data_IF_147854484245
#
_entry.id   IF_147854484245
#
_cell.length_a   1.000
_cell.length_b   1.000
_cell.length_c   1.000
_cell.angle_alpha   90.00
_cell.angle_beta   90.00
_cell.angle_gamma   90.00
#
_symmetry.space_group_name_H-M   'P 1'
#
loop_
_entity.id
_entity.type
_entity.pdbx_description
1 polymer ?
#
# COMPACT_ATOMS: atom_id res chain seq x y z
N UNK A 1 -11.98 -20.78 12.44
CA UNK A 1 -10.86 -20.54 11.49
C UNK A 1 -11.30 -19.44 10.45
N UNK A 2 -10.48 -18.23 10.94
CA UNK A 2 -10.62 -17.08 9.87
C UNK A 2 -10.03 -17.27 8.69
N UNK A 3 -10.80 -17.21 7.65
CA UNK A 3 -9.85 -16.73 6.53
C UNK A 3 -10.16 -15.49 5.59
N UNK A 4 -8.91 -14.81 5.02
CA UNK A 4 -8.72 -13.78 4.75
C UNK A 4 -8.54 -14.14 3.02
N UNK A 5 -9.59 -13.99 2.34
CA UNK A 5 -9.20 -14.40 1.16
C UNK A 5 -8.24 -12.68 0.20
N UNK A 6 -8.12 -13.19 -0.87
CA UNK A 6 -6.83 -11.96 -1.39
C UNK A 6 -7.54 -10.87 -1.98
N UNK A 7 -8.59 -10.76 -2.19
CA UNK A 7 -8.85 -9.36 -2.15
C UNK A 7 -9.02 -8.64 -1.58
N UNK A 8 -9.80 -9.22 -0.46
CA UNK A 8 -10.10 -8.91 1.33
C UNK A 8 -8.89 -8.20 2.06
N UNK A 9 -7.87 -9.40 1.54
CA UNK A 9 -6.15 -8.75 2.06
C UNK A 9 -5.84 -7.51 1.52
N UNK A 10 -5.91 -7.46 0.37
CA UNK A 10 -5.54 -6.50 -0.97
C UNK A 10 -6.30 -5.02 -0.51
N UNK A 11 -7.53 -5.04 -0.04
CA UNK A 11 -8.30 -4.08 -0.12
C UNK A 11 -8.13 -3.67 1.64
N UNK A 12 -7.91 -3.96 2.31
CA UNK A 12 -8.55 -4.03 3.81
C UNK A 12 -6.81 -3.74 4.72
N UNK A 13 -5.82 -4.19 3.85
CA UNK A 13 -4.16 -3.88 4.38
C UNK A 13 -3.39 -3.83 3.58
N UNK A 14 -3.19 -4.33 2.07
CA UNK A 14 -2.49 -3.69 1.21
C UNK A 14 -2.61 -2.26 1.04
N UNK A 15 -3.70 -2.06 0.16
CA UNK A 15 -3.86 -0.62 -0.77
C UNK A 15 -3.85 0.43 0.38
N UNK A 16 -4.65 0.01 1.71
CA UNK A 16 -4.70 1.25 3.10
C UNK A 16 -2.84 1.41 3.11
N UNK A 17 -1.95 0.21 3.27
CA UNK A 17 -0.56 0.69 3.47
C UNK A 17 0.39 1.25 2.60
N UNK A 18 0.21 1.12 1.30
CA UNK A 18 0.30 2.08 0.39
C UNK A 18 0.04 3.41 0.88
N UNK A 19 -1.05 4.02 0.61
CA UNK A 19 -1.26 4.84 0.84
C UNK A 19 -1.10 5.86 2.58
N UNK A 20 -0.97 5.00 3.69
CA UNK A 20 0.16 5.10 4.57
C UNK A 20 1.08 5.76 4.26
N UNK A 21 1.65 4.77 3.75
CA UNK A 21 3.56 5.16 3.51
C UNK A 21 4.01 6.51 2.67
N UNK A 22 2.83 6.33 1.61
CA UNK A 22 2.79 7.95 0.81
C UNK A 22 2.87 9.11 1.76
N UNK A 23 1.57 9.17 2.59
CA UNK A 23 1.44 10.08 3.58
C UNK A 23 2.51 10.37 4.46
N UNK A 24 2.73 9.26 5.19
CA UNK A 24 3.82 9.43 6.35
C UNK A 24 4.87 9.98 5.42
N UNK A 25 5.59 9.91 4.13
CA UNK A 25 6.81 10.65 3.60
C UNK A 25 6.52 11.91 3.29
N UNK A 26 4.78 12.01 2.57
CA UNK A 26 5.20 13.55 2.35
C UNK A 26 4.95 14.42 3.47
N UNK A 27 3.82 13.58 4.31
CA UNK A 27 4.42 14.43 5.96
C UNK A 27 5.34 14.75 6.87
N UNK A 28 5.85 13.43 6.91
CA UNK A 28 7.46 13.99 7.89
C UNK A 28 8.53 14.39 7.46
N UNK A 29 8.85 13.65 5.91
CA UNK A 29 9.85 13.98 5.30
C UNK A 29 9.98 15.21 4.54
N UNK A 30 8.52 15.78 3.65
CA UNK A 30 8.79 16.19 2.71
C UNK A 30 8.19 17.72 3.70
N UNK A 31 7.43 17.43 4.80
CA UNK A 31 6.88 18.20 6.04
C UNK A 31 5.39 19.36 5.13
N UNK A 32 4.79 18.44 4.34
CA UNK A 32 3.71 19.33 3.91
C UNK A 32 2.11 18.71 5.17
N UNK A 33 1.66 19.85 4.42
CA UNK A 33 0.52 19.53 5.84
C UNK A 33 -0.56 18.99 5.35
N UNK A 34 -1.61 19.33 5.98
CA UNK A 34 -2.99 17.79 5.72
C UNK A 34 -3.85 18.50 4.51
N UNK A 35 -3.59 19.17 4.38
CA UNK A 35 -4.62 20.22 3.11
C UNK A 35 -3.75 19.88 2.03
N UNK A 36 -2.66 20.02 1.71
CA UNK A 36 -1.75 19.94 0.60
C UNK A 36 -1.47 18.42 0.43
N UNK A 37 -1.95 17.42 1.50
CA UNK A 37 -1.85 15.92 1.29
C UNK A 37 -3.21 15.90 0.64
N UNK A 38 -3.99 16.52 1.35
CA UNK A 38 -5.70 16.26 1.05
C UNK A 38 -5.58 16.40 -0.36
N UNK A 39 -5.24 17.62 -1.31
CA UNK A 39 -5.12 18.02 -2.70
C UNK A 39 -4.69 17.43 -3.97
N UNK A 40 -3.13 16.50 -3.32
CA UNK A 40 -2.32 15.67 -4.34
C UNK A 40 -2.82 14.38 -4.54
N UNK A 41 -3.26 13.78 -3.26
CA UNK A 41 -3.54 12.51 -3.29
C UNK A 41 -5.06 12.17 -3.32
N UNK A 42 -6.06 13.09 -3.69
CA UNK A 42 -7.80 13.42 -3.60
C UNK A 42 -8.29 12.34 -2.49
N UNK A 43 -7.83 12.38 -1.49
CA UNK A 43 -8.51 12.28 -0.49
C UNK A 43 -8.72 12.95 1.44
N UNK A 44 -9.69 12.54 1.40
CA UNK A 44 -9.67 13.69 3.45
C UNK A 44 -8.78 13.77 3.65
N UNK A 45 -8.79 15.18 4.63
CA UNK A 45 -8.13 15.55 5.64
C UNK A 45 -8.05 13.95 6.88
N UNK A 46 -9.58 14.11 7.30
CA UNK A 46 -9.60 12.68 8.38
C UNK A 46 -8.94 11.68 8.00
N UNK A 47 -8.66 11.01 6.56
CA UNK A 47 -7.79 9.98 6.14
C UNK A 47 -6.91 9.92 6.38
N UNK A 48 -6.31 11.02 5.48
CA UNK A 48 -5.13 12.09 6.82
C UNK A 48 -4.50 11.78 7.86
N UNK A 49 -4.92 12.83 8.47
CA UNK A 49 -4.87 12.33 9.85
C UNK A 49 -4.92 10.67 10.45
N UNK A 50 -5.49 9.76 10.51
CA UNK A 50 -5.95 9.12 10.47
C UNK A 50 -4.26 8.03 10.07
N UNK A 51 -3.88 7.95 8.95
CA UNK A 51 -3.03 7.60 8.33
C UNK A 51 -1.60 7.98 9.20
N UNK A 52 -1.39 9.18 9.61
CA UNK A 52 -0.29 9.71 10.64
C UNK A 52 -0.25 9.22 11.77
N UNK A 53 -1.81 9.47 12.45
CA UNK A 53 -1.74 8.80 13.83
C UNK A 53 -1.53 7.51 14.08
N UNK A 54 -1.75 6.76 13.23
CA UNK A 54 -2.15 5.10 13.28
C UNK A 54 -0.57 4.72 12.90
N UNK A 55 -0.16 3.46 14.53
CA UNK A 55 0.57 2.59 14.46
C UNK A 55 -0.52 1.07 14.93
N UNK A 56 -0.89 1.02 14.25
CA UNK A 56 -1.69 -0.84 14.19
C UNK A 56 -0.48 -1.80 14.69
N UNK A 57 -0.69 -2.63 15.30
CA UNK A 57 0.29 -3.77 15.96
C UNK A 57 0.54 -5.06 14.67
N UNK A 58 -0.45 -4.34 13.63
CA UNK A 58 -0.94 -5.41 12.01
C UNK A 58 -0.65 -4.76 10.81
N UNK A 59 0.32 -3.17 11.04
CA UNK A 59 0.21 -2.50 9.92
C UNK A 59 1.44 -3.28 9.31
N UNK A 60 1.07 -3.17 7.63
CA UNK A 60 2.13 -3.80 7.06
C UNK A 60 3.26 -2.59 6.96
N UNK A 61 4.26 -2.98 7.45
CA UNK A 61 5.99 -2.38 7.38
C UNK A 61 6.47 -2.28 5.83
N UNK A 62 6.00 -1.34 5.03
CA UNK A 62 6.01 -1.54 3.55
C UNK A 62 7.53 -0.63 3.49
N UNK A 63 8.09 -0.14 4.67
CA UNK A 63 9.44 0.87 4.40
C UNK A 63 10.60 -0.49 5.19
N UNK A 64 10.08 -1.34 5.46
CA UNK A 64 11.27 -2.29 5.32
C UNK A 64 11.57 -2.99 4.46
N UNK A 65 11.15 -3.20 3.08
CA UNK A 65 10.56 -4.07 1.96
C UNK A 65 10.89 -3.01 0.61
N UNK A 66 12.40 -3.26 0.85
CA UNK A 66 13.24 -1.79 -0.45
C UNK A 66 12.49 -2.32 -2.14
N UNK A 67 11.76 -3.25 -2.09
CA UNK A 67 10.96 -3.20 -3.05
C UNK A 67 10.32 -1.91 -3.13
N UNK A 68 8.78 -1.79 -2.41
CA UNK A 68 8.08 -1.07 -2.27
C UNK A 68 8.58 0.34 -1.69
N UNK A 69 9.61 0.26 -1.07
CA UNK A 69 9.96 1.51 -0.35
C UNK A 69 10.68 2.38 -2.05
N UNK A 70 11.42 1.72 -2.47
CA UNK A 70 11.71 2.19 -3.73
C UNK A 70 10.38 2.71 -4.65
N UNK A 71 9.58 1.78 -5.31
CA UNK A 71 8.29 2.12 -5.90
C UNK A 71 7.84 2.94 -5.21
N UNK A 72 7.51 2.79 -3.89
CA UNK A 72 6.61 4.42 -3.82
C UNK A 72 7.27 5.62 -3.87
N UNK A 73 8.69 5.80 -3.71
CA UNK A 73 9.30 7.22 -3.96
C UNK A 73 9.25 7.10 -5.13
N UNK A 74 8.86 6.55 -6.04
CA UNK A 74 8.65 6.74 -7.49
C UNK A 74 7.54 7.29 -7.50
N UNK A 75 6.55 6.92 -7.19
CA UNK A 75 5.15 7.44 -7.35
C UNK A 75 5.09 8.85 -6.86
N UNK A 76 5.83 8.95 -5.47
CA UNK A 76 5.92 10.25 -4.74
C UNK A 76 7.03 11.45 -6.05
N UNK A 77 7.74 11.11 -6.55
CA UNK A 77 8.74 11.96 -7.54
C UNK A 77 7.44 12.31 -8.91
N UNK A 78 6.69 11.38 -9.06
CA UNK A 78 6.06 12.00 -9.92
C UNK A 78 4.41 12.31 -9.48
N UNK A 79 4.46 12.17 -8.46
CA UNK A 79 3.31 13.24 -7.75
C UNK A 79 3.82 14.71 -7.70
N UNK A 80 5.08 15.10 -7.15
CA UNK A 80 5.79 16.41 -6.94
C UNK A 80 5.64 16.75 -8.54
N UNK A 81 6.15 15.95 -9.33
CA UNK A 81 5.92 16.67 -10.56
C UNK A 81 4.55 17.18 -11.60
N UNK A 82 4.09 16.47 -10.94
CA UNK A 82 2.17 16.88 -11.09
C UNK A 82 1.88 15.90 -12.60
N UNK A 83 2.62 14.85 -12.70
CA UNK A 83 2.54 13.81 -13.93
C UNK A 83 1.69 12.79 -13.25
N UNK A 84 1.13 12.81 -12.00
CA UNK A 84 0.51 11.58 -11.58
C UNK A 84 -0.58 12.14 -10.39
N UNK A 85 -1.93 12.16 -10.42
CA UNK A 85 -3.17 12.87 -10.24
C UNK A 85 -3.97 11.63 -10.29
N UNK A 86 -5.50 11.85 -9.66
CA UNK A 86 -6.93 11.00 -9.80
C UNK A 86 -6.65 9.78 -10.20
N UNK A 87 -6.97 9.48 -11.34
CA UNK A 87 -7.54 7.91 -11.91
C UNK A 87 -5.76 7.62 -12.31
N UNK A 88 -4.89 8.44 -12.81
CA UNK A 88 -3.31 7.97 -12.98
C UNK A 88 -2.31 7.24 -11.75
N UNK A 89 -3.07 8.56 -10.59
CA UNK A 89 -2.18 7.63 -9.30
C UNK A 89 -3.01 6.67 -8.66
N UNK A 90 -4.47 6.49 -8.61
CA UNK A 90 -5.02 4.80 -7.90
C UNK A 90 -4.53 3.66 -8.92
N UNK A 91 -4.10 4.28 -10.38
CA UNK A 91 -3.63 3.13 -11.15
C UNK A 91 -2.23 2.74 -10.68
N UNK A 92 -1.50 3.66 -10.64
CA UNK A 92 -0.26 3.57 -9.86
C UNK A 92 0.34 2.81 -8.51
N UNK A 93 -0.64 3.41 -8.00
CA UNK A 93 -1.22 2.26 -6.01
C UNK A 93 -1.73 1.27 -6.54
N UNK A 94 -2.70 0.77 -7.80
CA UNK A 94 -3.17 -0.63 -7.94
C UNK A 94 -1.96 -1.75 -8.51
N UNK A 95 -1.09 -1.07 -9.43
CA UNK A 95 -0.16 -1.72 -9.90
C UNK A 95 1.12 -2.03 -9.27
N UNK A 96 1.23 -1.43 -8.02
CA UNK A 96 2.09 -1.64 -6.86
C UNK A 96 1.56 -2.08 -6.06
N UNK A 97 0.21 -2.72 -5.78
CA UNK A 97 -0.29 -3.57 -4.71
C UNK A 97 -0.31 -5.09 -5.42
N UNK A 98 -0.43 -5.17 -6.80
CA UNK A 98 -0.25 -6.14 -7.35
C UNK A 98 1.13 -6.49 -7.40
N UNK A 99 1.81 -5.66 -8.04
CA UNK A 99 3.41 -5.99 -8.02
C UNK A 99 3.94 -6.61 -6.50
N UNK A 100 3.15 -6.19 -5.57
CA UNK A 100 3.55 -6.58 -4.08
C UNK A 100 2.90 -8.06 -4.38
N UNK A 101 1.50 -8.47 -4.21
CA UNK A 101 0.96 -9.84 -4.23
C UNK A 101 1.78 -10.58 -4.99
N UNK A 102 1.77 -10.57 -6.12
CA UNK A 102 2.48 -11.18 -7.09
C UNK A 102 3.74 -11.77 -6.95
N UNK A 103 4.74 -10.65 -6.12
CA UNK A 103 5.81 -11.15 -5.62
C UNK A 103 6.28 -11.73 -4.86
N UNK A 104 4.75 -12.03 -3.89
CA UNK A 104 4.76 -12.58 -2.61
C UNK A 104 5.38 -11.80 -1.16
N UNK A 105 6.00 -10.87 -1.65
CA UNK A 105 6.17 -9.81 -0.24
C UNK A 105 5.60 -9.67 0.71
N UNK A 106 4.33 -9.88 0.37
CA UNK A 106 3.59 -9.86 1.43
C UNK A 106 2.66 -10.38 2.66
N UNK A 107 3.15 -12.32 1.82
CA UNK A 107 2.64 -13.26 2.71
C UNK A 107 3.03 -13.48 4.13
N UNK A 108 4.07 -13.19 4.38
CA UNK A 108 4.40 -12.82 6.05
C UNK A 108 2.99 -12.57 6.94
N UNK A 109 2.82 -11.06 6.43
CA UNK A 109 1.41 -10.15 6.54
C UNK A 109 0.35 -10.87 6.84
N UNK A 110 -0.45 -11.62 5.56
CA UNK A 110 -1.21 -11.80 4.94
C UNK A 110 -1.17 -13.33 6.22
N UNK A 111 -0.23 -14.14 6.62
CA UNK A 111 -0.50 -15.51 7.45
C UNK A 111 -0.91 -14.50 8.98
N UNK A 112 -0.34 -13.50 9.10
CA UNK A 112 -0.73 -12.81 10.31
C UNK A 112 -2.90 -12.93 10.60
N UNK A 113 -3.02 -12.31 9.59
CA UNK A 113 -4.62 -12.06 9.47
C UNK A 113 -5.49 -13.43 8.97
N UNK A 114 -5.10 -14.36 8.23
CA UNK A 114 -5.15 -15.65 7.79
C UNK A 114 -4.98 -16.83 8.17
N UNK A 115 -5.74 -17.65 9.47
CA UNK A 115 -5.16 -18.80 10.28
C UNK A 115 -5.32 -19.87 9.42
N UNK A 116 -5.63 -19.90 7.91
CA UNK A 116 -5.76 -21.17 7.54
C UNK A 116 -4.90 -20.88 5.95
N UNK A 117 -4.09 -19.74 6.14
CA UNK A 117 -2.91 -19.43 4.56
C UNK A 117 -1.59 -20.19 5.38
N UNK A 118 -1.12 -21.18 4.64
CA UNK A 118 0.10 -21.30 4.25
C UNK A 118 1.27 -21.40 3.24
N UNK A 119 1.76 -20.83 4.22
CA UNK A 119 2.59 -19.48 3.56
C UNK A 119 3.85 -20.10 3.13
N UNK A 120 4.53 -20.08 1.90
CA UNK A 120 5.79 -21.22 1.24
C UNK A 120 4.46 -22.34 -0.35
N UNK A 121 3.59 -22.31 0.46
CA UNK A 121 2.68 -23.49 -0.64
C UNK A 121 1.58 -22.67 -1.23
N UNK A 122 1.62 -21.53 -1.27
CA UNK A 122 0.25 -20.50 -1.47
C UNK A 122 0.74 -19.72 -2.80
N UNK A 123 -0.31 -20.53 -3.77
CA UNK A 123 0.22 -19.84 -5.25
C UNK A 123 -0.63 -18.82 -6.09
N UNK A 124 -1.39 -18.50 -5.28
CA UNK A 124 -2.85 -17.90 -5.21
C UNK A 124 -2.55 -16.50 -6.32
N UNK A 125 -2.02 -15.42 -5.28
CA UNK A 125 -1.84 -14.21 -5.96
C UNK A 125 -0.41 -14.58 -7.98
N UNK A 126 0.18 -14.99 -7.56
CA UNK A 126 1.26 -15.91 -8.42
C UNK A 126 0.46 -16.23 -9.66
N UNK A 127 -0.23 -16.99 -9.71
CA UNK A 127 -1.01 -17.32 -10.53
C UNK A 127 -1.76 -16.29 -11.31
N UNK A 128 -3.04 -15.67 -10.09
CA UNK A 128 -3.88 -14.62 -10.27
C UNK A 128 -3.29 -13.88 -11.37
N UNK A 129 -1.74 -13.15 -11.27
CA UNK A 129 -1.52 -12.18 -11.78
C UNK A 129 -0.58 -12.61 -12.67
N UNK A 130 -0.39 -13.66 -13.14
CA UNK A 130 0.74 -14.39 -14.25
C UNK A 130 1.49 -13.49 -15.40
N UNK A 131 -0.48 -12.78 -15.91
CA UNK A 131 -0.26 -12.19 -17.04
C UNK A 131 -0.39 -10.82 -17.03
N UNK A 132 -0.44 -9.87 -15.97
CA UNK A 132 -0.54 -8.47 -15.26
C UNK A 132 0.93 -7.74 -15.23
#
# INVERSE_FOLDING_TARGET
>A
MIRVGMFDFASRYVVPAIKQRIVKILYFEYGYNQLKISELLGISQSSISKYVSRRKKLDIDLGSIQFAESRIRGIINEIEKKSLEGESLELAISKLAVELLRGGYLCGYHSLVDEGLKTGTCKICSELFKEV
#
